data_IF_644634318771
#
_entry.id   IF_644634318771
#
_cell.length_a   1.000
_cell.length_b   1.000
_cell.length_c   1.000
_cell.angle_alpha   90.00
_cell.angle_beta   90.00
_cell.angle_gamma   90.00
#
_symmetry.space_group_name_H-M   'P 1'
#
loop_
_entity.id
_entity.type
_entity.pdbx_description
1 polymer ?
#
# COMPACT_ATOMS: atom_id res chain seq x y z
N UNK A 1 28.45 25.88 20.97
CA UNK A 1 28.07 24.41 20.90
C UNK A 1 26.34 24.52 20.68
N UNK A 2 25.49 25.88 20.99
CA UNK A 2 24.10 25.61 20.99
C UNK A 2 23.77 25.70 19.54
N UNK A 3 24.61 26.20 18.38
CA UNK A 3 24.13 26.04 17.10
C UNK A 3 23.78 24.38 16.30
N UNK A 4 24.72 23.91 16.88
CA UNK A 4 24.99 22.43 15.78
C UNK A 4 23.39 21.76 16.48
N UNK A 5 23.03 21.75 17.59
CA UNK A 5 21.98 21.32 18.28
C UNK A 5 20.58 21.53 17.43
N UNK A 6 20.67 22.98 18.15
CA UNK A 6 19.43 23.52 16.56
C UNK A 6 19.53 23.27 15.39
N UNK A 7 20.42 23.19 14.30
CA UNK A 7 20.43 22.66 12.94
C UNK A 7 20.13 21.38 13.27
N UNK A 8 20.10 20.36 13.89
CA UNK A 8 19.68 18.75 13.79
C UNK A 8 18.33 18.71 14.40
N UNK A 9 17.69 19.44 15.20
CA UNK A 9 16.39 19.60 15.38
C UNK A 9 15.67 20.22 14.14
N UNK A 10 16.47 21.02 13.51
CA UNK A 10 15.47 20.95 12.46
C UNK A 10 16.05 20.81 11.15
N UNK A 11 16.87 19.96 10.75
CA UNK A 11 17.00 18.73 9.72
C UNK A 11 16.06 17.58 10.24
N UNK A 12 15.91 16.86 11.47
CA UNK A 12 15.22 15.86 11.76
C UNK A 12 13.63 16.71 11.66
N UNK A 13 13.00 17.51 11.67
CA UNK A 13 11.62 18.23 11.43
C UNK A 13 11.30 18.28 9.88
N UNK A 14 12.51 18.99 9.47
CA UNK A 14 11.99 18.71 7.50
C UNK A 14 11.98 17.46 7.09
N UNK A 15 12.88 16.41 7.02
CA UNK A 15 13.29 15.07 7.03
C UNK A 15 11.70 14.30 7.15
N UNK A 16 10.97 14.52 8.31
CA UNK A 16 9.80 13.88 8.34
C UNK A 16 8.85 14.03 8.10
N UNK A 17 8.77 15.49 7.68
CA UNK A 17 7.59 16.26 6.77
C UNK A 17 7.57 15.68 5.30
N UNK A 18 8.86 16.06 4.67
CA UNK A 18 9.60 15.51 3.51
C UNK A 18 8.93 14.11 3.12
N UNK A 19 8.87 13.32 4.27
CA UNK A 19 8.76 11.38 3.87
C UNK A 19 7.23 11.37 3.55
N UNK A 20 6.51 12.18 4.87
CA UNK A 20 5.14 12.24 4.62
C UNK A 20 4.43 12.37 3.44
N UNK A 21 4.91 13.91 2.69
CA UNK A 21 4.58 14.34 1.51
C UNK A 21 5.01 13.02 0.31
N UNK A 22 6.19 12.61 0.55
CA UNK A 22 6.42 11.23 -0.35
C UNK A 22 5.16 10.02 -0.76
N UNK A 23 5.06 9.49 0.98
CA UNK A 23 3.84 8.72 1.09
C UNK A 23 2.77 9.14 0.27
N UNK A 24 2.22 10.54 0.30
CA UNK A 24 0.72 10.68 0.10
C UNK A 24 1.04 10.91 -1.50
N UNK A 25 1.84 11.22 -1.86
CA UNK A 25 2.13 11.03 -3.43
C UNK A 25 2.02 9.77 -4.20
N UNK A 26 2.54 8.47 -3.53
CA UNK A 26 2.90 6.85 -3.45
C UNK A 26 1.02 6.66 -3.11
N UNK A 27 0.25 6.73 -2.15
CA UNK A 27 -0.91 7.07 -1.95
C UNK A 27 -2.11 7.12 -2.84
N UNK A 28 -1.75 8.55 -3.33
CA UNK A 28 -2.48 9.32 -4.31
C UNK A 28 -2.51 8.61 -5.48
N UNK A 29 -0.82 7.98 -6.43
CA UNK A 29 -1.11 6.77 -6.97
C UNK A 29 -2.09 5.89 -7.16
N UNK A 30 -1.41 5.14 -6.27
CA UNK A 30 -2.28 3.88 -5.56
C UNK A 30 -3.70 4.13 -5.74
N UNK A 31 -4.12 5.25 -4.65
CA UNK A 31 -5.91 5.80 -4.52
C UNK A 31 -6.95 6.24 -6.00
N UNK A 32 -6.16 6.48 -6.88
CA UNK A 32 -6.45 7.27 -8.41
C UNK A 32 -6.36 5.57 -9.86
N UNK A 33 -5.58 5.16 -9.07
CA UNK A 33 -5.18 4.07 -10.21
C UNK A 33 -4.25 4.57 -11.17
N UNK A 34 -3.15 5.05 -11.03
CA UNK A 34 -2.63 5.89 -11.46
C UNK A 34 -0.91 5.48 -11.96
N UNK A 35 -0.47 5.36 -13.10
CA UNK A 35 0.58 4.23 -13.04
C UNK A 35 2.23 4.90 -11.90
N UNK A 36 2.53 4.71 -11.02
CA UNK A 36 3.30 5.41 -10.30
C UNK A 36 4.47 5.78 -11.45
N UNK A 37 5.09 5.09 -12.33
CA UNK A 37 6.33 5.41 -13.06
C UNK A 37 5.72 5.76 -14.24
N UNK A 38 6.53 6.48 -15.24
CA UNK A 38 6.53 6.30 -16.98
C UNK A 38 7.37 5.78 -17.53
N UNK A 39 6.98 5.94 -18.82
CA UNK A 39 8.53 5.52 -19.95
C UNK A 39 9.83 6.27 -19.19
N UNK A 40 9.93 7.36 -18.73
CA UNK A 40 10.78 7.75 -18.74
C UNK A 40 10.92 8.61 -17.14
N UNK A 41 12.05 9.04 -16.07
CA UNK A 41 11.63 9.42 -14.66
C UNK A 41 10.98 10.78 -15.11
N UNK A 42 11.02 11.39 -15.97
CA UNK A 42 10.01 13.19 -16.55
C UNK A 42 9.12 12.85 -16.86
N UNK A 43 8.93 11.17 -17.30
CA UNK A 43 6.84 11.07 -17.48
C UNK A 43 6.50 10.21 -16.27
N UNK A 44 7.02 10.49 -15.15
CA UNK A 44 6.94 9.66 -13.82
C UNK A 44 5.24 10.48 -13.21
N UNK A 45 4.39 10.17 -13.24
CA UNK A 45 3.07 10.55 -12.92
C UNK A 45 3.59 10.79 -11.28
N UNK A 46 4.17 9.94 -10.46
CA UNK A 46 4.51 10.47 -8.74
C UNK A 46 5.99 11.50 -9.58
N UNK A 47 6.49 11.98 -9.87
CA UNK A 47 7.18 12.76 -9.62
C UNK A 47 6.46 14.10 -10.24
N UNK A 48 5.34 14.45 -10.90
CA UNK A 48 4.50 14.92 -11.24
C UNK A 48 3.93 15.77 -9.85
N UNK A 49 3.38 14.77 -9.52
CA UNK A 49 2.59 15.21 -8.19
C UNK A 49 3.41 15.57 -7.40
N UNK A 50 4.66 15.32 -7.15
CA UNK A 50 5.48 15.92 -6.02
C UNK A 50 6.12 17.26 -6.34
N UNK A 51 6.23 17.37 -7.87
CA UNK A 51 6.63 18.52 -8.28
C UNK A 51 5.94 19.87 -7.65
N UNK A 52 4.54 19.22 -7.77
CA UNK A 52 2.64 20.03 -7.31
C UNK A 52 2.70 20.42 -6.19
N UNK A 53 3.31 19.23 -5.42
CA UNK A 53 3.40 19.35 -3.86
C UNK A 53 4.32 20.38 -3.15
N UNK A 54 5.42 20.85 -4.01
CA UNK A 54 6.67 21.36 -3.92
C UNK A 54 6.35 22.58 -4.32
N UNK A 55 5.18 23.13 -5.13
CA UNK A 55 4.98 24.73 -5.66
C UNK A 55 5.45 25.35 -4.66
N UNK A 56 4.64 25.75 -3.44
CA UNK A 56 4.41 26.39 -1.81
C UNK A 56 5.38 25.94 -1.02
N UNK A 57 5.83 25.02 -1.07
CA UNK A 57 7.23 24.46 -0.56
C UNK A 57 8.93 23.90 -0.95
N UNK A 58 9.08 25.43 -0.71
CA UNK A 58 10.65 25.82 -0.98
C UNK A 58 11.67 24.62 -0.63
N UNK A 59 11.41 23.85 1.05
CA UNK A 59 12.04 22.81 1.23
C UNK A 59 12.30 22.08 0.48
N UNK A 60 11.21 21.35 0.39
CA UNK A 60 10.39 20.05 -0.78
C UNK A 60 11.11 20.31 -1.97
N UNK A 61 10.85 21.41 -2.89
CA UNK A 61 11.22 21.88 -4.20
C UNK A 61 12.65 21.73 -4.12
N UNK A 62 13.76 22.25 -3.17
CA UNK A 62 14.80 22.26 -3.02
C UNK A 62 15.73 20.96 -2.91
N UNK A 63 14.70 20.18 -2.15
CA UNK A 63 14.67 18.55 -1.61
C UNK A 63 14.65 17.66 -3.07
N UNK A 64 13.67 18.09 -3.93
CA UNK A 64 13.27 17.41 -5.40
C UNK A 64 14.67 18.22 -6.11
N UNK A 65 14.90 19.13 -5.97
CA UNK A 65 16.08 19.89 -7.43
C UNK A 65 17.58 19.47 -7.09
N UNK A 66 17.81 19.27 -5.55
CA UNK A 66 19.34 19.08 -5.35
C UNK A 66 19.79 18.04 -5.76
N UNK A 67 21.04 18.13 -6.45
CA UNK A 67 21.85 17.13 -7.88
C UNK A 67 22.89 16.47 -6.66
N UNK A 68 22.89 17.29 -5.55
CA UNK A 68 24.11 16.94 -4.79
C UNK A 68 24.15 15.60 -3.35
N UNK A 69 22.98 14.76 -3.61
CA UNK A 69 22.89 13.40 -3.19
C UNK A 69 21.44 13.05 -3.88
N UNK A 70 21.71 11.70 -4.04
CA UNK A 70 21.29 10.64 -3.71
C UNK A 70 19.67 10.68 -3.27
N UNK A 71 18.50 11.35 -3.32
CA UNK A 71 17.57 11.22 -3.51
C UNK A 71 16.95 9.96 -3.23
N UNK A 72 16.83 9.06 -2.17
CA UNK A 72 16.83 7.83 -2.25
C UNK A 72 15.15 7.62 -2.53
N UNK A 73 14.39 8.57 -2.17
CA UNK A 73 12.69 8.00 -2.23
C UNK A 73 12.25 8.10 -3.92
N UNK A 74 13.19 8.84 -4.74
CA UNK A 74 12.89 8.91 -6.56
C UNK A 74 13.14 7.68 -6.82
N UNK A 75 14.08 6.82 -6.15
CA UNK A 75 14.28 5.46 -6.63
C UNK A 75 13.45 4.42 -7.08
N UNK A 76 13.22 3.55 -8.12
CA UNK A 76 12.27 2.80 -7.98
C UNK A 76 12.49 1.25 -6.69
N UNK A 77 13.49 1.38 -6.30
CA UNK A 77 13.45 0.23 -5.09
C UNK A 77 13.31 1.14 -4.03
N UNK A 78 13.38 1.98 -3.59
CA UNK A 78 12.66 2.98 -2.40
C UNK A 78 11.37 2.87 -2.53
N UNK A 79 10.86 3.49 -3.56
CA UNK A 79 9.39 3.54 -4.08
C UNK A 79 8.53 2.16 -3.50
N UNK A 80 9.56 0.79 -4.14
CA UNK A 80 8.48 -0.17 -4.29
C UNK A 80 8.57 -0.68 -2.35
N UNK A 81 10.03 -0.36 -1.60
CA UNK A 81 9.80 -0.60 -0.28
C UNK A 81 8.81 0.51 0.37
N UNK A 82 8.39 1.07 0.26
CA UNK A 82 7.76 2.11 0.35
C UNK A 82 5.86 1.56 0.29
N UNK A 83 5.97 1.28 -0.75
CA UNK A 83 4.74 0.91 -1.24
C UNK A 83 4.59 -0.47 -0.31
N UNK A 84 5.48 -1.11 -0.32
CA UNK A 84 5.10 -2.84 1.21
C UNK A 84 5.07 -2.17 2.00
N UNK A 85 5.58 -1.53 2.49
CA UNK A 85 5.19 -0.75 4.08
C UNK A 85 3.57 0.05 3.86
N UNK A 86 3.61 0.56 2.95
CA UNK A 86 2.18 1.06 2.81
C UNK A 86 0.98 -0.13 2.83
N UNK A 87 1.45 -1.14 2.24
CA UNK A 87 0.33 -2.30 1.55
C UNK A 87 0.26 -2.80 3.40
N UNK A 88 0.93 -3.78 3.77
CA UNK A 88 1.21 -4.07 4.99
C UNK A 88 0.63 -3.37 5.89
N UNK A 89 0.54 -2.23 5.87
CA UNK A 89 -0.08 -1.02 7.06
C UNK A 89 -1.78 -1.31 6.67
N UNK A 90 -2.60 -1.49 5.85
CA UNK A 90 -3.23 -1.04 4.99
C UNK A 90 -4.22 -2.59 5.84
N UNK A 91 -3.26 -3.65 5.37
CA UNK A 91 -3.66 -5.00 4.81
C UNK A 91 -3.87 -5.43 6.71
N UNK A 92 -3.02 -5.12 7.23
CA UNK A 92 -2.97 -5.41 9.10
C UNK A 92 -4.61 -4.71 9.45
N UNK A 93 -4.73 -3.10 9.34
CA UNK A 93 -5.85 -2.69 9.83
C UNK A 93 -7.11 -3.18 8.99
N UNK A 94 -6.96 -3.49 7.77
CA UNK A 94 -7.97 -4.89 7.15
C UNK A 94 -8.50 -5.52 8.31
N UNK A 95 -7.24 -6.83 8.48
CA UNK A 95 -7.33 -7.97 9.19
C UNK A 95 -7.79 -7.49 10.32
N UNK A 96 -7.42 -6.49 11.23
CA UNK A 96 -7.52 -6.20 12.31
C UNK A 96 -9.13 -5.55 12.64
N UNK A 97 -9.82 -5.03 11.84
CA UNK A 97 -11.09 -4.50 11.38
C UNK A 97 -11.92 -6.04 11.14
N UNK A 98 -11.59 -6.91 10.53
CA UNK A 98 -12.23 -8.13 10.03
C UNK A 98 -12.69 -8.97 11.31
N UNK A 99 -11.30 -9.23 12.39
CA UNK A 99 -10.92 -9.73 13.31
C UNK A 99 -11.92 -9.13 14.75
N UNK A 100 -11.98 -7.63 14.89
CA UNK A 100 -12.74 -7.25 15.71
C UNK A 100 -14.27 -7.22 15.32
N UNK A 101 -14.50 -7.66 14.18
CA UNK A 101 -16.28 -7.89 14.01
C UNK A 101 -16.90 -8.72 14.21
N UNK A 102 -16.11 -10.10 14.72
CA UNK A 102 -16.91 -11.08 15.50
C UNK A 102 -16.92 -12.06 13.72
N UNK A 103 -17.83 -11.48 13.18
CA UNK A 103 -18.18 -12.65 11.91
C UNK A 103 -17.55 -11.79 10.74
N UNK A 104 -17.58 -12.85 9.48
CA UNK A 104 -17.08 -11.95 8.19
C UNK A 104 -17.50 -13.40 7.32
N UNK A 105 -17.62 -13.12 6.32
CA UNK A 105 -17.33 -13.91 5.12
C UNK A 105 -16.51 -13.45 3.95
N UNK A 106 -16.06 -14.36 3.38
CA UNK A 106 -14.69 -14.03 2.19
C UNK A 106 -15.40 -14.09 0.63
N UNK A 107 -14.65 -13.44 -0.27
CA UNK A 107 -15.62 -13.07 -1.03
C UNK A 107 -13.87 -13.78 -2.07
N UNK A 108 -14.17 -14.36 -3.09
CA UNK A 108 -13.21 -14.88 -3.92
C UNK A 108 -13.60 -14.93 -5.55
N UNK A 109 -13.08 -14.01 -6.05
CA UNK A 109 -13.08 -13.99 -7.79
C UNK A 109 -11.91 -14.32 -8.03
N UNK A 110 -12.42 -15.44 -9.40
CA UNK A 110 -11.24 -16.71 -10.55
C UNK A 110 -11.30 -15.24 -11.44
N UNK A 111 -9.58 -15.12 -11.84
CA UNK A 111 -9.62 -14.72 -13.52
C UNK A 111 -8.50 -15.46 -13.85
N UNK A 112 -8.57 -16.11 -15.25
CA UNK A 112 -7.50 -16.62 -15.84
C UNK A 112 -6.60 -15.40 -16.43
N UNK A 113 -5.48 -15.25 -15.87
CA UNK A 113 -4.39 -14.22 -16.79
C UNK A 113 -3.94 -14.41 -18.38
N UNK A 114 -3.31 -13.30 -19.32
CA UNK A 114 -3.00 -13.86 -20.41
C UNK A 114 -1.92 -14.85 -20.07
N UNK A 115 -1.17 -14.99 -19.15
CA UNK A 115 -0.45 -15.63 -19.11
C UNK A 115 -0.54 -17.45 -18.82
N UNK A 116 -2.28 -17.54 -18.71
CA UNK A 116 -2.85 -18.79 -18.58
C UNK A 116 -2.56 -19.33 -17.23
N UNK A 117 -2.38 -18.56 -16.47
CA UNK A 117 -2.49 -18.36 -15.16
C UNK A 117 -3.78 -18.06 -14.11
N UNK A 118 -4.15 -19.10 -13.64
CA UNK A 118 -5.60 -18.53 -12.70
C UNK A 118 -4.78 -17.85 -11.44
N UNK A 119 -5.49 -16.62 -11.28
CA UNK A 119 -5.24 -15.96 -9.92
C UNK A 119 -6.42 -15.48 -9.79
N UNK A 120 -6.51 -15.46 -8.28
CA UNK A 120 -7.78 -15.37 -7.65
C UNK A 120 -7.85 -14.00 -6.50
N UNK A 121 -9.02 -13.17 -6.64
CA UNK A 121 -8.81 -12.25 -5.72
C UNK A 121 -9.12 -12.52 -4.20
N UNK A 122 -9.23 -12.02 -3.62
CA UNK A 122 -9.60 -12.71 -2.05
C UNK A 122 -9.71 -11.23 -1.51
N UNK A 123 -11.57 -11.03 -0.67
CA UNK A 123 -11.83 -10.04 -0.30
C UNK A 123 -12.76 -10.43 0.43
N UNK A 124 -12.41 -9.42 1.94
CA UNK A 124 -12.94 -10.06 3.16
C UNK A 124 -14.29 -9.14 3.45
N UNK A 125 -15.42 -9.37 3.49
CA UNK A 125 -16.79 -8.74 4.07
C UNK A 125 -17.59 -8.61 5.51
N UNK A 126 -17.40 -7.69 5.93
CA UNK A 126 -17.47 -7.70 7.41
C UNK A 126 -18.10 -6.24 7.73
N UNK A 127 -18.83 -6.29 9.25
CA UNK A 127 -19.42 -5.27 9.77
C UNK A 127 -18.29 -4.08 10.46
N UNK A 128 -17.67 -3.22 9.82
CA UNK A 128 -16.93 -2.42 10.64
C UNK A 128 -16.89 -1.77 12.02
N UNK A 129 -16.29 -2.59 12.73
CA UNK A 129 -16.34 -2.31 13.98
C UNK A 129 -16.47 -0.69 14.37
N UNK A 130 -16.12 0.53 14.13
CA UNK A 130 -16.11 1.92 13.80
C UNK A 130 -17.66 2.34 13.49
N UNK A 131 -17.57 2.23 12.21
CA UNK A 131 -19.08 3.30 10.95
C UNK A 131 -20.15 2.18 11.33
N UNK A 132 -20.34 0.84 11.81
CA UNK A 132 -21.21 0.03 11.66
C UNK A 132 -21.88 -0.43 10.93
N UNK A 133 -20.81 -0.16 9.57
CA UNK A 133 -21.00 -0.36 8.06
C UNK A 133 -21.15 -1.78 7.62
N UNK A 134 -21.38 -2.36 6.76
CA UNK A 134 -20.92 -3.73 5.66
C UNK A 134 -19.48 -2.90 5.10
N UNK A 135 -18.79 -3.26 5.10
CA UNK A 135 -17.43 -3.16 4.36
C UNK A 135 -17.51 -4.33 3.78
N UNK A 136 -16.29 -4.38 2.17
CA UNK A 136 -15.84 -4.85 1.46
C UNK A 136 -14.58 -4.79 1.12
N UNK A 137 -13.40 -5.32 1.95
CA UNK A 137 -11.83 -4.91 1.55
C UNK A 137 -11.34 -5.94 1.00
N UNK A 138 -10.55 -5.64 -0.26
CA UNK A 138 -9.87 -6.64 -0.90
C UNK A 138 -8.52 -6.53 0.02
N UNK A 139 -8.01 -8.10 -0.05
CA UNK A 139 -7.00 -8.47 1.05
C UNK A 139 -5.70 -8.57 0.00
N UNK A 140 -5.84 -9.64 -0.95
CA UNK A 140 -4.59 -9.98 -2.02
C UNK A 140 -5.38 -10.86 -3.07
N UNK A 141 -4.14 -10.72 -3.95
CA UNK A 141 -4.21 -12.03 -5.03
C UNK A 141 -3.58 -13.22 -4.64
N UNK A 142 -3.70 -14.49 -5.03
CA UNK A 142 -3.09 -15.81 -4.74
C UNK A 142 -3.40 -16.35 -6.07
N UNK A 143 -2.30 -17.25 -6.46
CA UNK A 143 -1.82 -18.05 -7.54
C UNK A 143 -2.56 -19.62 -7.27
N UNK A 144 -3.64 -20.31 -7.05
CA UNK A 144 -4.24 -21.26 -7.18
C UNK A 144 -3.13 -22.44 -8.41
N UNK A 145 -2.19 -23.38 -7.75
CA UNK A 145 -2.28 -24.44 -8.61
C UNK A 145 -3.24 -24.61 -9.83
N UNK A 146 -4.30 -24.77 -9.91
CA UNK A 146 -5.57 -25.73 -10.93
C UNK A 146 -7.03 -25.10 -10.08
N UNK A 147 -7.85 -25.22 -11.17
CA UNK A 147 -9.04 -24.97 -10.56
C UNK A 147 -9.77 -26.12 -9.89
N UNK A 148 -9.65 -26.71 -9.41
CA UNK A 148 -10.07 -28.05 -8.64
C UNK A 148 -10.24 -27.23 -6.85
N UNK A 149 -11.71 -27.59 -6.83
CA UNK A 149 -11.85 -26.81 -5.37
C UNK A 149 -11.03 -26.87 -4.34
N UNK A 150 -10.44 -28.00 -4.28
CA UNK A 150 -9.67 -28.61 -3.30
C UNK A 150 -8.72 -27.50 -2.85
N UNK A 151 -7.78 -27.65 -4.09
CA UNK A 151 -6.68 -26.44 -4.50
C UNK A 151 -6.93 -25.03 -4.56
N UNK A 152 -7.93 -24.69 -4.48
CA UNK A 152 -9.10 -23.14 -3.99
C UNK A 152 -8.98 -23.61 -2.57
N UNK A 153 -9.71 -23.97 -2.16
CA UNK A 153 -10.14 -24.46 -0.86
C UNK A 153 -8.81 -24.06 0.12
N UNK A 154 -8.13 -24.65 0.35
CA UNK A 154 -6.65 -25.08 0.42
C UNK A 154 -5.86 -23.58 0.56
N UNK A 155 -5.93 -23.15 -0.85
CA UNK A 155 -4.66 -22.14 -1.06
C UNK A 155 -5.93 -20.70 -0.16
N UNK A 156 -7.08 -20.61 -0.21
CA UNK A 156 -7.60 -19.44 -0.04
C UNK A 156 -7.43 -19.56 2.12
N UNK A 157 -7.89 -20.75 2.53
CA UNK A 157 -7.65 -21.30 3.78
C UNK A 157 -6.18 -20.84 4.42
N UNK A 158 -5.14 -21.35 3.72
CA UNK A 158 -3.67 -21.12 3.74
C UNK A 158 -3.27 -19.33 3.67
N UNK A 159 -3.96 -18.89 2.84
CA UNK A 159 -3.59 -17.39 2.79
C UNK A 159 -4.35 -16.56 3.72
N UNK A 160 -5.51 -16.50 4.27
CA UNK A 160 -6.00 -16.32 5.65
C UNK A 160 -5.27 -16.44 6.77
N UNK A 161 -4.69 -17.58 6.54
CA UNK A 161 -4.06 -17.57 8.17
C UNK A 161 -2.40 -16.77 7.82
N UNK A 162 -1.74 -16.82 6.60
CA UNK A 162 -0.59 -16.66 6.75
C UNK A 162 -0.99 -14.62 6.51
N UNK A 163 -2.31 -14.02 6.31
CA UNK A 163 -2.27 -13.11 6.59
C UNK A 163 -2.93 -12.57 8.16
N UNK A 164 -2.98 -13.38 8.96
CA UNK A 164 -3.70 -13.11 10.02
C UNK A 164 -5.04 -13.31 10.38
N UNK A 165 -5.59 -13.71 9.75
CA UNK A 165 -7.15 -13.71 9.54
C UNK A 165 -7.75 -15.05 10.19
N UNK A 166 -8.61 -15.00 11.25
CA UNK A 166 -8.94 -15.91 12.82
C UNK A 166 -10.34 -16.63 11.41
N UNK A 167 -9.98 -17.80 11.11
CA UNK A 167 -11.34 -18.06 10.23
C UNK A 167 -12.26 -18.92 11.15
N UNK A 168 -11.60 -19.03 12.64
CA UNK A 168 -13.04 -19.36 13.10
C UNK A 168 -14.56 -18.98 13.37
N UNK A 169 -14.37 -17.44 12.82
CA UNK A 169 -15.34 -16.83 12.63
C UNK A 169 -16.00 -16.28 11.38
N UNK A 170 -15.22 -17.06 10.27
CA UNK A 170 -15.79 -17.25 8.95
C UNK A 170 -16.88 -17.43 8.72
N UNK A 171 -18.12 -16.98 8.37
CA UNK A 171 -19.34 -17.43 7.76
C UNK A 171 -19.46 -17.32 6.66
N UNK A 172 -20.16 -18.34 5.68
CA UNK A 172 -20.24 -18.30 3.93
C UNK A 172 -21.93 -19.54 3.65
#
# INVERSE_FOLDING_TARGET
MPKVAAENFKSVKSGKTESVIIIKALLLCGKQNIAIRGHTKERSNFMAILCEFAEDDLVLKEHIQSTTARYKYTFPDIQNELLIICVKQISDKIVNNCNEAGFFSVLGDERTDKSTKEKMSICLRFIDPGSKDVREDFLCFVEPENTKGETIARCLLGTLKKEGVVIDKMRG
#
